data_IF_321420282695
#
_entry.id   IF_321420282695
#
_cell.length_a   1.000
_cell.length_b   1.000
_cell.length_c   1.000
_cell.angle_alpha   90.00
_cell.angle_beta   90.00
_cell.angle_gamma   90.00
#
_symmetry.space_group_name_H-M   'P 1'
#
loop_
_entity.id
_entity.type
_entity.pdbx_description
1 polymer ?
#
# COMPACT_ATOMS: atom_id res chain seq x y z
N UNK A 1 28.94 -26.15 22.23
CA UNK A 1 28.02 -24.89 22.99
C UNK A 1 27.81 -23.84 22.80
N UNK A 2 26.87 -23.51 21.67
CA UNK A 2 26.31 -22.55 21.26
C UNK A 2 24.80 -22.23 21.89
N UNK A 3 24.66 -21.62 23.66
CA UNK A 3 23.95 -21.02 24.49
C UNK A 3 23.00 -20.31 23.00
N UNK A 4 21.73 -20.86 23.22
CA UNK A 4 20.38 -20.30 22.71
C UNK A 4 20.04 -19.71 23.46
N UNK A 5 20.52 -18.10 23.62
CA UNK A 5 19.50 -17.33 24.43
C UNK A 5 18.28 -16.90 24.57
N UNK A 6 17.25 -17.90 24.46
CA UNK A 6 15.54 -18.20 24.04
C UNK A 6 14.76 -17.21 25.22
N UNK A 7 14.28 -15.97 24.47
CA UNK A 7 13.60 -15.04 25.44
C UNK A 7 12.08 -15.25 25.54
N UNK A 8 11.44 -15.12 26.42
CA UNK A 8 9.99 -14.99 26.93
C UNK A 8 8.79 -13.83 26.60
N UNK A 9 7.97 -14.13 26.12
CA UNK A 9 6.89 -13.11 26.18
C UNK A 9 5.61 -13.95 26.50
N UNK A 10 5.25 -13.11 27.74
CA UNK A 10 4.10 -13.27 28.31
C UNK A 10 3.13 -12.67 28.03
N UNK A 11 1.69 -12.76 28.76
CA UNK A 11 0.34 -12.65 28.15
C UNK A 11 0.11 -11.21 28.02
N UNK A 12 1.35 -10.25 28.27
CA UNK A 12 1.24 -8.62 27.98
C UNK A 12 1.57 -8.57 26.16
N UNK A 13 1.43 -9.39 24.99
CA UNK A 13 1.76 -10.50 23.94
C UNK A 13 2.24 -9.04 23.07
N UNK A 14 1.40 -7.94 22.51
CA UNK A 14 1.66 -7.06 21.55
C UNK A 14 2.51 -6.10 22.19
N UNK A 15 2.34 -5.23 23.15
CA UNK A 15 2.99 -4.05 23.69
C UNK A 15 4.76 -4.61 23.61
N UNK A 16 5.41 -5.09 24.72
CA UNK A 16 6.54 -5.59 24.19
C UNK A 16 7.26 -6.12 23.06
N UNK A 17 6.40 -6.96 21.94
CA UNK A 17 6.56 -6.74 20.46
C UNK A 17 6.75 -5.65 20.28
N UNK A 18 5.69 -4.62 20.16
CA UNK A 18 5.61 -3.13 19.84
C UNK A 18 6.55 -2.68 19.89
N UNK A 19 7.26 -2.71 21.41
CA UNK A 19 8.35 -1.85 22.07
C UNK A 19 10.02 -2.15 21.78
N UNK A 20 9.95 -3.45 21.35
CA UNK A 20 11.44 -4.40 20.78
C UNK A 20 11.67 -4.33 19.08
N UNK A 21 10.38 -3.97 18.23
CA UNK A 21 10.29 -3.71 16.95
C UNK A 21 9.95 -2.05 16.63
N UNK A 22 10.19 -1.26 18.05
CA UNK A 22 9.64 0.17 17.85
C UNK A 22 11.26 1.02 16.97
N UNK A 23 12.84 0.38 17.04
CA UNK A 23 13.73 1.08 16.41
C UNK A 23 13.09 0.46 14.64
N UNK A 24 13.24 -0.67 14.54
CA UNK A 24 13.44 -1.31 13.61
C UNK A 24 11.68 -0.48 12.54
N UNK A 25 10.81 -0.14 12.72
CA UNK A 25 9.82 0.42 12.61
C UNK A 25 10.17 1.76 12.01
N UNK A 26 10.73 2.22 13.12
CA UNK A 26 11.61 3.62 12.63
C UNK A 26 12.99 4.05 11.47
N UNK A 27 13.44 2.94 11.23
CA UNK A 27 13.85 2.73 10.47
C UNK A 27 13.67 2.66 8.88
N UNK A 28 12.43 1.80 9.10
CA UNK A 28 11.53 1.46 7.88
C UNK A 28 10.61 3.04 7.42
N UNK A 29 10.61 3.72 8.48
CA UNK A 29 9.66 5.04 8.16
C UNK A 29 10.62 6.11 7.40
N UNK A 30 11.80 5.92 8.40
CA UNK A 30 13.22 6.52 7.39
C UNK A 30 13.47 6.40 6.04
N UNK A 31 13.57 4.98 6.05
CA UNK A 31 13.30 4.77 3.98
C UNK A 31 12.56 5.29 3.72
N UNK A 32 11.46 4.76 3.70
CA UNK A 32 10.09 5.50 3.02
C UNK A 32 10.04 6.80 3.19
N UNK A 33 10.73 7.85 3.80
CA UNK A 33 10.57 9.25 4.23
C UNK A 33 11.94 9.62 3.19
N UNK A 34 13.33 8.77 3.04
CA UNK A 34 13.81 9.16 2.00
C UNK A 34 13.78 9.04 0.74
N UNK A 35 13.31 8.18 0.51
CA UNK A 35 12.17 7.94 -1.25
C UNK A 35 11.30 9.04 -1.42
N UNK A 36 10.36 9.67 -0.20
CA UNK A 36 9.38 10.55 -0.82
C UNK A 36 10.00 12.19 -0.87
N UNK A 37 11.27 12.05 -0.10
CA UNK A 37 11.85 12.86 -0.18
C UNK A 37 12.87 13.22 -1.54
N UNK A 38 13.04 12.26 -2.15
CA UNK A 38 14.17 11.96 -3.45
C UNK A 38 12.92 11.87 -4.56
N UNK A 39 11.96 12.05 -4.98
CA UNK A 39 11.08 12.08 -5.97
C UNK A 39 11.40 12.52 -7.51
N UNK A 40 12.69 13.54 -7.15
CA UNK A 40 12.99 13.68 -8.09
C UNK A 40 14.69 13.05 -8.90
N UNK A 41 14.88 12.10 -8.21
CA UNK A 41 16.36 11.35 -8.15
C UNK A 41 16.19 10.67 -9.84
N UNK A 42 17.34 9.95 -10.23
CA UNK A 42 17.48 9.35 -11.58
C UNK A 42 17.24 7.91 -10.94
N UNK A 43 17.39 7.69 -9.66
CA UNK A 43 17.47 6.38 -9.15
C UNK A 43 16.27 5.97 -8.63
N UNK A 44 14.67 6.95 -8.45
CA UNK A 44 14.09 6.76 -8.02
C UNK A 44 13.08 5.48 -7.76
N UNK A 45 13.57 4.42 -9.00
CA UNK A 45 12.98 3.33 -9.34
C UNK A 45 13.68 2.33 -8.36
N UNK A 46 15.05 2.68 -7.67
CA UNK A 46 15.71 1.46 -7.00
C UNK A 46 15.13 1.89 -5.51
N UNK A 47 15.20 3.43 -5.07
CA UNK A 47 14.24 3.63 -3.77
C UNK A 47 13.11 3.83 -4.12
N UNK A 48 12.24 3.26 -4.77
CA UNK A 48 11.14 2.91 -4.68
C UNK A 48 11.02 1.19 -4.49
N UNK A 49 11.56 0.55 -5.11
CA UNK A 49 12.39 -0.94 -4.84
C UNK A 49 12.20 -1.23 -2.87
N UNK A 50 13.22 -0.34 -2.84
CA UNK A 50 13.46 -0.45 -1.59
C UNK A 50 12.94 0.06 -0.20
N UNK A 51 11.97 1.12 -0.67
CA UNK A 51 10.83 1.66 0.40
C UNK A 51 9.90 0.62 0.34
N UNK A 52 9.38 -0.04 -0.56
CA UNK A 52 8.29 -0.69 -0.53
C UNK A 52 8.34 -2.26 -0.05
N UNK A 53 9.43 -3.16 -0.01
CA UNK A 53 9.67 -4.30 0.56
C UNK A 53 10.23 -3.98 1.40
N UNK A 54 10.95 -2.88 2.25
CA UNK A 54 11.34 -2.92 3.64
C UNK A 54 10.31 -3.42 4.66
N UNK A 55 9.59 -3.39 4.66
CA UNK A 55 8.50 -3.57 5.52
C UNK A 55 8.26 -5.28 5.47
N UNK A 56 8.89 -5.90 4.88
CA UNK A 56 9.14 -7.21 5.25
C UNK A 56 10.08 -7.63 6.42
N UNK A 57 10.70 -6.98 6.80
CA UNK A 57 12.21 -6.99 7.83
C UNK A 57 10.80 -7.03 8.88
N UNK A 58 9.72 -6.79 9.20
CA UNK A 58 8.78 -6.70 10.15
C UNK A 58 8.36 -8.44 10.24
N UNK A 59 8.60 -9.16 9.21
CA UNK A 59 8.01 -10.52 9.28
C UNK A 59 8.06 -11.01 10.35
N UNK A 60 8.75 -10.66 11.45
CA UNK A 60 8.43 -11.94 13.23
C UNK A 60 7.92 -11.35 14.10
N UNK A 61 6.85 -9.61 13.21
CA UNK A 61 5.76 -10.08 14.30
C UNK A 61 4.53 -10.64 13.29
N UNK A 62 4.91 -11.35 12.14
CA UNK A 62 3.75 -12.12 11.54
C UNK A 62 3.32 -13.64 11.58
N UNK A 63 2.08 -13.76 12.04
CA UNK A 63 2.08 -15.16 12.74
C UNK A 63 0.42 -15.07 11.86
N UNK A 64 0.33 -16.48 11.25
CA UNK A 64 0.93 -18.01 11.26
C UNK A 64 1.40 -17.98 9.72
N UNK A 65 1.39 -16.74 9.21
CA UNK A 65 2.25 -17.11 7.85
C UNK A 65 3.19 -15.90 7.26
N UNK A 66 4.24 -15.80 8.31
CA UNK A 66 5.45 -14.59 8.03
C UNK A 66 6.53 -15.16 6.19
N UNK A 67 6.33 -15.83 5.95
CA UNK A 67 6.98 -16.43 4.45
C UNK A 67 6.28 -15.50 3.51
N UNK A 68 4.63 -15.90 2.97
CA UNK A 68 4.09 -15.22 2.59
C UNK A 68 4.02 -13.86 2.42
N UNK A 69 3.89 -12.84 3.89
CA UNK A 69 4.00 -11.68 3.87
C UNK A 69 5.23 -10.90 3.25
N UNK A 70 6.21 -11.71 3.61
CA UNK A 70 7.82 -11.61 2.77
C UNK A 70 7.86 -11.30 1.73
N UNK A 71 6.79 -12.74 1.30
CA UNK A 71 6.36 -12.26 -0.36
C UNK A 71 5.97 -11.50 -1.23
N UNK A 72 4.70 -10.97 -0.23
CA UNK A 72 3.96 -9.97 -0.89
C UNK A 72 4.86 -8.88 -1.10
N UNK A 73 5.37 -8.34 0.18
CA UNK A 73 6.35 -7.07 0.00
C UNK A 73 7.39 -7.53 -0.83
N UNK A 74 8.42 -8.50 -1.97
CA UNK A 74 8.94 -8.73 -2.49
C UNK A 74 8.31 -8.64 -4.00
N UNK A 75 7.36 -8.94 -3.74
CA UNK A 75 5.90 -8.43 -4.92
C UNK A 75 5.96 -6.91 -5.53
N UNK A 76 5.82 -6.42 -4.77
CA UNK A 76 5.95 -4.81 -4.09
C UNK A 76 7.13 -3.98 -4.69
N UNK A 77 8.54 -4.76 -4.19
CA UNK A 77 10.07 -4.45 -5.02
C UNK A 77 9.84 -4.85 -6.48
N UNK A 78 9.08 -6.20 -6.91
CA UNK A 78 9.29 -6.32 -8.22
C UNK A 78 8.69 -5.20 -9.15
N UNK A 79 7.81 -4.63 -9.17
CA UNK A 79 7.01 -3.47 -9.56
C UNK A 79 8.03 -2.71 -9.97
N UNK A 80 9.16 -2.17 -9.44
CA UNK A 80 10.17 -1.26 -9.38
C UNK A 80 11.69 -1.91 -9.99
N UNK A 81 11.52 -3.14 -9.19
CA UNK A 81 12.93 -3.83 -9.81
C UNK A 81 12.79 -3.82 -11.72
N UNK A 82 11.02 -4.21 -11.87
CA UNK A 82 11.15 -4.77 -13.38
C UNK A 82 11.76 -3.31 -14.29
N UNK A 83 10.95 -2.38 -13.86
CA UNK A 83 11.15 -1.13 -14.47
C UNK A 83 12.78 -0.63 -14.24
N UNK A 84 13.59 -0.93 -13.25
CA UNK A 84 15.38 -0.46 -13.40
C UNK A 84 16.14 -1.58 -14.68
N UNK A 85 15.43 -2.50 -14.44
CA UNK A 85 15.93 -4.10 -15.48
C UNK A 85 15.55 -3.17 -17.31
N UNK A 86 14.62 -3.01 -17.52
CA UNK A 86 14.08 -2.27 -18.42
C UNK A 86 14.88 -1.29 -19.18
N UNK A 87 15.07 -0.10 -18.15
CA UNK A 87 15.29 0.69 -17.99
C UNK A 87 16.88 0.53 -18.71
N UNK A 88 17.65 -0.52 -18.04
CA UNK A 88 18.69 -0.48 -17.73
C UNK A 88 19.76 -1.51 -18.39
N UNK A 89 18.57 -2.48 -18.75
CA UNK A 89 19.07 -4.34 -19.33
C UNK A 89 20.28 -4.32 -19.98
N UNK A 90 20.13 -3.05 -20.92
CA UNK A 90 20.85 -3.02 -22.51
C UNK A 90 21.63 -1.82 -22.30
N UNK A 91 21.66 -1.09 -21.26
CA UNK A 91 22.60 0.09 -21.22
C UNK A 91 23.70 -0.32 -19.95
N UNK A 92 23.36 -0.69 -18.84
CA UNK A 92 24.47 -0.41 -17.66
C UNK A 92 24.18 -2.11 -17.10
N UNK A 93 24.74 -2.78 -17.37
CA UNK A 93 25.06 -4.05 -16.50
C UNK A 93 24.50 -4.03 -14.95
N UNK A 94 25.46 -2.58 -13.86
CA UNK A 94 25.50 -3.18 -12.74
C UNK A 94 24.04 -2.66 -11.83
N UNK A 95 23.48 -2.01 -12.56
CA UNK A 95 21.89 -1.86 -12.57
C UNK A 95 20.77 -3.29 -12.32
N UNK A 96 20.95 -3.89 -13.03
CA UNK A 96 20.72 -5.43 -13.35
C UNK A 96 21.54 -6.53 -12.56
N UNK A 97 22.76 -6.15 -12.18
CA UNK A 97 23.04 -7.21 -11.22
C UNK A 97 23.07 -6.55 -9.54
N UNK A 98 22.63 -5.17 -9.56
CA UNK A 98 22.36 -4.90 -8.28
C UNK A 98 20.42 -5.32 -8.31
N UNK A 99 19.94 -5.25 -8.83
CA UNK A 99 18.55 -5.70 -9.03
C UNK A 99 18.44 -7.67 -8.56
N UNK A 100 19.43 -8.20 -9.34
CA UNK A 100 19.30 -9.67 -8.95
C UNK A 100 19.72 -9.63 -7.10
N UNK A 101 20.91 -9.12 -6.96
CA UNK A 101 21.05 -9.59 -6.03
C UNK A 101 20.28 -8.61 -4.53
N UNK A 102 19.87 -7.73 -5.06
CA UNK A 102 18.23 -7.14 -4.11
C UNK A 102 17.40 -7.64 -3.84
N UNK A 103 16.65 -8.29 -4.98
CA UNK A 103 15.91 -9.64 -5.24
C UNK A 103 16.26 -10.78 -4.41
N UNK A 104 17.27 -11.13 -4.40
CA UNK A 104 18.17 -12.80 -3.56
C UNK A 104 18.23 -12.43 -2.05
N UNK A 105 18.02 -11.19 -1.20
CA UNK A 105 17.75 -11.32 -0.26
C UNK A 105 16.33 -11.55 0.31
N UNK A 106 15.54 -11.11 -0.22
CA UNK A 106 14.42 -11.25 0.26
C UNK A 106 14.07 -13.06 -0.57
N UNK A 107 14.30 -13.46 -1.36
CA UNK A 107 14.16 -14.80 -1.39
C UNK A 107 14.81 -15.99 -0.48
N UNK A 108 16.02 -15.51 -0.52
CA UNK A 108 17.08 -16.17 0.74
C UNK A 108 15.90 -16.04 2.27
N UNK A 109 15.49 -14.97 2.55
CA UNK A 109 14.67 -14.91 3.85
C UNK A 109 13.63 -15.33 3.60
N UNK A 110 13.01 -15.63 2.68
CA UNK A 110 11.57 -16.60 2.66
C UNK A 110 12.05 -18.13 2.88
N UNK A 111 13.18 -18.52 2.36
CA UNK A 111 13.53 -19.91 2.80
C UNK A 111 14.42 -20.18 3.82
N UNK A 112 14.58 -19.38 4.58
CA UNK A 112 15.07 -19.11 6.44
C UNK A 112 13.65 -19.29 6.90
N UNK A 113 12.58 -18.53 6.61
CA UNK A 113 11.40 -18.50 7.13
C UNK A 113 11.19 -19.97 7.16
N UNK A 114 10.75 -20.45 6.36
CA UNK A 114 9.92 -21.71 5.83
C UNK A 114 10.48 -22.81 6.25
N UNK A 115 12.24 -22.66 6.16
CA UNK A 115 13.02 -23.90 7.08
C UNK A 115 12.44 -23.63 8.91
N UNK A 116 12.80 -22.36 9.06
CA UNK A 116 13.12 -22.20 10.77
C UNK A 116 11.75 -22.02 11.49
N UNK A 117 11.11 -21.12 10.54
CA UNK A 117 9.82 -20.17 11.35
C UNK A 117 8.50 -19.91 10.60
N UNK A 118 8.36 -21.41 9.73
CA UNK A 118 7.18 -21.42 8.80
C UNK A 118 5.78 -21.10 9.59
N UNK A 119 5.30 -21.05 10.50
CA UNK A 119 4.42 -20.34 11.23
C UNK A 119 4.55 -18.85 11.90
N UNK A 120 5.80 -18.69 12.68
CA UNK A 120 6.13 -17.47 13.07
C UNK A 120 7.06 -17.60 13.89
N UNK A 121 7.43 -16.50 14.37
CA UNK A 121 9.02 -17.39 15.48
C UNK A 121 7.73 -18.13 16.82
N UNK A 122 8.88 -18.77 17.51
CA UNK A 122 8.36 -19.88 18.65
C UNK A 122 9.03 -19.00 19.91
N UNK A 123 8.58 -18.23 20.86
CA UNK A 123 9.03 -17.94 21.66
C UNK A 123 9.10 -18.72 23.04
N UNK A 124 10.21 -18.81 23.99
CA UNK A 124 9.98 -19.79 24.75
C UNK A 124 9.32 -19.43 26.34
N UNK A 125 8.08 -20.53 26.59
CA UNK A 125 7.96 -20.08 27.67
C UNK A 125 8.31 -20.10 29.06
N UNK A 126 9.59 -20.63 29.04
CA UNK A 126 10.54 -20.82 30.83
C UNK A 126 11.82 -19.75 30.27
N UNK A 127 11.88 -19.18 29.18
CA UNK A 127 13.28 -18.04 29.22
C UNK A 127 12.81 -16.87 30.33
N UNK A 128 14.07 -16.25 30.11
CA UNK A 128 13.91 -14.43 30.41
C UNK A 128 13.01 -13.36 30.02
N UNK A 129 12.48 -12.52 30.33
CA UNK A 129 11.07 -12.11 29.68
C UNK A 129 11.92 -11.02 28.87
N UNK A 130 11.76 -10.86 27.64
CA UNK A 130 12.65 -9.56 27.27
C UNK A 130 11.92 -8.31 27.26
N UNK A 131 13.17 -7.43 27.71
CA UNK A 131 12.43 -5.92 28.34
C UNK A 131 12.58 -5.24 26.68
N UNK A 132 12.35 -4.55 26.62
CA UNK A 132 12.41 -3.19 25.38
C UNK A 132 13.02 -2.75 25.70
N UNK A 133 13.94 -2.54 26.53
CA UNK A 133 14.97 -1.48 26.93
C UNK A 133 15.98 -1.79 26.27
N UNK A 134 16.68 -0.62 25.03
CA UNK A 134 17.96 -0.91 23.93
C UNK A 134 19.30 -0.89 24.85
N UNK A 135 19.65 -2.45 24.56
CA UNK A 135 21.18 -2.58 24.73
C UNK A 135 22.00 -1.46 24.23
N UNK A 136 23.10 -1.17 24.86
CA UNK A 136 24.55 0.17 24.64
C UNK A 136 25.13 -0.82 24.28
N UNK A 137 25.05 -2.23 23.36
CA UNK A 137 26.01 -2.79 23.05
C UNK A 137 26.67 -2.89 21.68
N UNK A 138 27.51 -2.72 20.74
CA UNK A 138 27.73 -2.67 19.48
C UNK A 138 27.84 -3.51 19.43
N UNK A 139 27.93 -4.19 18.09
CA UNK A 139 26.92 -5.70 17.03
C UNK A 139 28.51 -5.58 16.48
N UNK A 140 29.48 -6.65 16.93
CA UNK A 140 30.80 -6.67 16.20
C UNK A 140 30.84 -6.41 14.55
N UNK A 141 31.86 -5.48 14.19
CA UNK A 141 31.77 -5.06 12.76
C UNK A 141 31.63 -5.90 11.71
N UNK A 142 31.46 -6.10 10.69
CA UNK A 142 31.33 -7.03 9.23
C UNK A 142 32.82 -7.07 8.83
N UNK A 143 33.30 -7.95 8.48
CA UNK A 143 34.77 -8.37 7.94
C UNK A 143 35.16 -7.20 7.00
N UNK A 144 36.09 -6.56 6.90
CA UNK A 144 36.44 -5.53 5.97
C UNK A 144 36.15 -6.31 4.88
N UNK A 145 35.35 -4.90 3.54
CA UNK A 145 35.91 -4.89 2.13
C UNK A 145 36.73 -4.81 1.83
N UNK A 146 37.54 -5.19 0.18
CA UNK A 146 38.91 -5.07 -0.38
C UNK A 146 39.20 -4.06 -0.46
N UNK A 147 40.72 -3.52 -1.00
CA UNK A 147 40.44 -1.96 -1.05
C UNK A 147 39.83 -1.35 -2.23
N UNK A 148 39.60 0.03 -2.00
CA UNK A 148 38.93 0.94 -3.60
C UNK A 148 40.31 1.60 -3.73
N UNK A 149 39.92 1.70 -5.19
CA UNK A 149 41.81 2.38 -5.85
C UNK A 149 41.46 3.60 -5.63
N UNK A 150 41.96 4.51 -5.77
CA UNK A 150 42.85 5.66 -5.13
C UNK A 150 42.42 6.73 -5.28
N UNK A 151 41.93 8.15 -4.49
CA UNK A 151 40.90 9.62 -4.88
C UNK A 151 41.77 10.36 -5.43
N UNK A 152 41.80 11.08 -6.46
CA UNK A 152 41.86 12.25 -6.68
C UNK A 152 41.52 13.56 -6.32
N UNK A 153 42.70 14.03 -5.34
CA UNK A 153 43.03 15.64 -4.52
C UNK A 153 42.01 16.40 -4.84
N UNK A 154 41.37 17.22 -4.50
CA UNK A 154 40.99 18.70 -4.61
C UNK A 154 40.72 19.13 -3.06
N UNK A 155 41.66 20.24 -2.45
CA UNK A 155 41.51 20.91 -1.66
C UNK A 155 41.04 22.02 -1.63
N UNK A 156 40.45 22.13 -0.39
CA UNK A 156 40.30 23.89 0.46
C UNK A 156 38.61 24.34 0.55
N UNK A 157 37.77 24.63 0.89
CA UNK A 157 38.54 25.71 2.83
C UNK A 157 37.35 25.61 3.92
N UNK A 158 37.96 25.54 4.92
CA UNK A 158 37.38 26.37 6.14
C UNK A 158 36.29 26.20 6.86
N UNK A 159 35.31 25.88 7.44
CA UNK A 159 35.19 26.61 8.78
C UNK A 159 34.09 26.89 9.30
N UNK A 160 33.15 26.74 10.54
CA UNK A 160 32.62 27.13 11.90
C UNK A 160 32.09 26.59 12.16
N UNK A 161 31.53 26.29 13.76
CA UNK A 161 30.93 25.45 14.46
C UNK A 161 29.28 26.12 14.83
N UNK A 162 28.17 25.58 14.95
CA UNK A 162 26.82 26.11 15.64
C UNK A 162 25.92 25.44 15.66
N UNK A 163 25.23 24.05 16.21
CA UNK A 163 24.23 23.34 16.00
C UNK A 163 23.78 22.78 17.06
N UNK A 164 23.24 23.53 17.97
CA UNK A 164 21.97 23.30 18.95
C UNK A 164 20.93 23.97 19.44
N UNK A 165 20.96 25.65 19.11
CA UNK A 165 20.14 26.11 19.54
C UNK A 165 18.93 26.53 18.12
N UNK A 166 18.81 26.03 16.68
CA UNK A 166 17.52 25.44 15.93
C UNK A 166 16.65 24.92 16.63
N UNK A 167 16.73 23.51 17.07
CA UNK A 167 15.25 22.76 17.54
C UNK A 167 14.38 23.28 18.63
N UNK A 168 14.45 24.18 19.41
CA UNK A 168 13.92 24.86 20.49
C UNK A 168 13.24 25.95 20.04
N UNK A 169 13.63 26.95 18.80
CA UNK A 169 13.23 27.79 18.11
C UNK A 169 11.87 27.50 17.61
N UNK A 170 11.59 25.82 16.70
CA UNK A 170 10.89 25.29 16.38
C UNK A 170 9.54 25.17 16.54
N UNK A 171 9.65 24.38 18.25
CA UNK A 171 8.84 24.47 18.89
C UNK A 171 7.84 25.37 19.47
N UNK A 172 8.14 26.27 19.77
CA UNK A 172 8.12 27.86 20.49
C UNK A 172 6.98 28.06 19.30
N UNK A 173 7.42 28.11 18.01
CA UNK A 173 6.39 28.83 16.74
C UNK A 173 5.43 28.11 16.43
N UNK A 174 5.03 26.59 16.51
CA UNK A 174 3.98 25.73 16.72
C UNK A 174 3.03 26.19 17.45
N UNK A 175 3.04 26.18 18.77
CA UNK A 175 2.31 26.60 19.67
C UNK A 175 1.53 28.15 19.76
N UNK A 176 1.38 28.57 18.88
CA UNK A 176 0.83 30.33 18.90
C UNK A 176 -0.60 30.40 18.49
N UNK A 177 -1.17 29.35 17.81
CA UNK A 177 -2.59 29.43 17.67
C UNK A 177 -3.10 30.79 16.47
N UNK A 178 -4.64 31.06 16.61
CA UNK A 178 -4.99 32.05 15.84
C UNK A 178 -4.01 33.54 15.90
N UNK A 179 -2.99 33.54 16.62
CA UNK A 179 -2.16 34.66 16.38
C UNK A 179 -1.11 34.76 15.20
N UNK A 180 -1.65 34.12 14.37
CA UNK A 180 -0.21 33.88 13.36
C UNK A 180 -0.15 34.62 12.29
N UNK A 181 -1.81 35.49 11.98
CA UNK A 181 -2.23 36.22 11.11
C UNK A 181 -1.54 37.88 11.39
N UNK A 182 -0.99 38.08 12.68
CA UNK A 182 -0.30 39.55 13.23
C UNK A 182 0.90 39.94 12.53
N UNK A 183 1.69 38.91 12.10
CA UNK A 183 2.72 39.09 10.99
C UNK A 183 2.91 39.18 9.82
N UNK A 184 1.71 39.78 9.07
CA UNK A 184 1.84 39.73 7.23
C UNK A 184 1.68 41.46 7.21
N UNK A 185 2.58 42.02 6.76
CA UNK A 185 2.59 42.94 6.21
C UNK A 185 1.39 43.67 5.27
N UNK A 186 0.98 44.40 5.52
CA UNK A 186 -0.46 44.48 5.63
C UNK A 186 0.03 45.62 4.24
N UNK A 187 -0.69 45.35 2.76
CA UNK A 187 -0.95 45.85 1.52
C UNK A 187 -1.46 47.32 1.55
N UNK A 188 -0.79 48.65 1.88
CA UNK A 188 -1.67 49.30 1.68
C UNK A 188 -2.64 49.97 0.18
N UNK A 189 -3.91 50.82 0.90
CA UNK A 189 -4.89 50.60 -0.75
C UNK A 189 -4.75 51.16 -1.96
N UNK A 190 -3.59 51.53 -2.17
CA UNK A 190 -2.98 52.21 -3.25
C UNK A 190 -1.69 51.13 -4.02
N UNK A 191 -1.67 50.28 -3.54
CA UNK A 191 -1.05 48.51 -4.09
C UNK A 191 -2.07 47.89 -4.65
N UNK A 192 -3.26 48.08 -4.32
CA UNK A 192 -4.15 46.93 -4.91
C UNK A 192 -5.02 47.39 -6.10
N UNK A 193 -4.76 46.92 -7.10
CA UNK A 193 -4.90 47.17 -8.50
C UNK A 193 -6.93 47.01 -8.95
N UNK A 194 -7.30 47.05 -8.04
CA UNK A 194 -8.76 47.00 -7.33
C UNK A 194 -9.40 48.41 -7.06
N UNK A 195 -8.29 48.87 -6.15
CA UNK A 195 -8.66 50.28 -5.10
C UNK A 195 -8.28 51.83 -6.05
N UNK A 196 -7.14 51.36 -6.79
CA UNK A 196 -6.28 52.37 -7.01
C UNK A 196 -6.33 52.78 -8.91
N UNK A 197 -7.08 53.44 -8.91
CA UNK A 197 -7.76 53.88 -11.26
C UNK A 197 -6.27 53.84 -11.66
N UNK A 198 -5.13 54.49 -11.30
CA UNK A 198 -4.04 55.04 -11.96
C UNK A 198 -3.25 53.95 -12.31
N UNK A 199 -3.24 52.47 -11.39
CA UNK A 199 -2.53 51.58 -11.86
C UNK A 199 -2.88 50.55 -12.99
N UNK A 200 -4.23 51.34 -13.53
CA UNK A 200 -4.95 51.10 -14.66
C UNK A 200 -3.94 51.49 -16.17
N UNK A 201 -3.63 52.53 -16.18
CA UNK A 201 -3.63 53.56 -17.37
C UNK A 201 -1.97 53.59 -17.94
N UNK A 202 -1.02 52.29 -17.13
CA UNK A 202 0.48 52.37 -17.99
C UNK A 202 0.41 50.68 -18.38
N UNK A 203 0.41 50.86 -19.72
CA UNK A 203 0.83 49.84 -20.68
C UNK A 203 0.53 49.91 -22.24
N UNK A 204 1.28 50.59 -23.21
CA UNK A 204 1.44 50.82 -24.47
C UNK A 204 1.17 49.90 -25.17
N UNK A 205 0.84 49.74 -26.81
CA UNK A 205 0.97 47.97 -27.12
C UNK A 205 1.34 47.25 -26.49
N UNK A 206 1.36 45.75 -26.25
CA UNK A 206 2.38 44.67 -26.60
C UNK A 206 1.58 44.00 -28.04
N UNK A 207 2.33 43.36 -28.47
CA UNK A 207 2.23 42.49 -29.73
C UNK A 207 1.25 41.14 -29.21
N UNK A 208 0.42 41.18 -29.66
CA UNK A 208 -0.74 40.07 -30.09
C UNK A 208 0.44 38.70 -29.75
N UNK A 209 0.49 38.16 -28.67
CA UNK A 209 0.89 36.73 -28.23
C UNK A 209 -0.13 35.65 -29.02
N UNK A 210 0.74 34.45 -29.39
CA UNK A 210 -0.29 33.51 -29.91
C UNK A 210 -1.79 33.28 -28.85
N UNK A 211 -2.44 32.90 -29.86
CA UNK A 211 -3.62 32.54 -28.81
C UNK A 211 -3.67 31.32 -27.89
N UNK A 212 -4.74 31.15 -26.41
CA UNK A 212 -5.24 30.53 -25.59
C UNK A 212 -4.66 28.73 -26.49
N UNK A 213 -3.91 28.19 -25.81
CA UNK A 213 -3.54 26.68 -26.53
C UNK A 213 -5.13 25.96 -26.29
N UNK A 214 -5.53 26.20 -27.42
CA UNK A 214 -6.35 24.88 -27.42
C UNK A 214 -6.28 23.43 -26.65
N UNK A 215 -7.06 22.85 -26.16
CA UNK A 215 -6.64 21.79 -25.35
C UNK A 215 -5.96 20.64 -26.22
N UNK A 216 -5.02 20.56 -25.63
CA UNK A 216 -4.16 19.78 -26.89
C UNK A 216 -4.78 17.99 -26.72
N UNK A 217 -4.96 17.60 -27.49
CA UNK A 217 -5.48 16.22 -27.41
C UNK A 217 -4.64 15.52 -26.38
N UNK A 218 -4.62 15.08 -25.17
CA UNK A 218 -3.93 14.17 -24.30
C UNK A 218 -3.50 12.79 -25.12
N UNK A 219 -2.92 13.09 -25.79
CA UNK A 219 -2.00 11.72 -26.39
C UNK A 219 -2.38 10.41 -26.10
N UNK A 220 -3.03 9.97 -27.01
CA UNK A 220 -3.49 8.40 -25.97
C UNK A 220 -2.71 7.53 -25.19
N UNK A 221 -2.88 7.87 -23.98
CA UNK A 221 -1.84 6.85 -23.23
C UNK A 221 -1.61 5.23 -24.16
N UNK A 222 -0.44 5.27 -24.52
CA UNK A 222 -0.01 4.09 -25.07
C UNK A 222 -0.35 3.22 -24.89
N UNK A 223 -1.37 2.28 -25.57
CA UNK A 223 -2.00 0.93 -24.51
C UNK A 223 -1.31 -0.08 -24.30
N UNK A 224 -1.12 -0.15 -22.81
CA UNK A 224 -0.63 -0.94 -21.62
C UNK A 224 -0.41 -1.76 -22.53
N UNK A 225 0.69 -2.81 -22.40
CA UNK A 225 0.53 -4.20 -23.09
C UNK A 225 0.03 -4.90 -22.41
N UNK A 226 -0.88 -4.72 -22.90
CA UNK A 226 -1.76 -6.55 -22.84
C UNK A 226 -1.33 -7.98 -22.66
N UNK A 227 -0.95 -7.91 -21.78
CA UNK A 227 -0.44 -9.40 -21.45
C UNK A 227 -1.80 -10.75 -22.03
N UNK A 228 -1.39 -11.62 -22.40
CA UNK A 228 -2.88 -12.27 -22.82
C UNK A 228 -3.71 -12.76 -22.27
N UNK A 229 -4.75 -12.80 -22.40
CA UNK A 229 -6.28 -13.35 -21.37
C UNK A 229 -5.33 -14.63 -20.73
N UNK A 230 -5.94 -14.98 -19.78
CA UNK A 230 -5.55 -16.57 -19.08
C UNK A 230 -7.35 -16.96 -18.56
N UNK A 231 -7.30 -17.86 -18.77
CA UNK A 231 -8.36 -18.63 -18.30
C UNK A 231 -7.92 -20.12 -17.66
N UNK A 232 -7.83 -20.55 -16.44
CA UNK A 232 -6.70 -21.94 -16.75
C UNK A 232 -6.82 -22.18 -15.33
N UNK A 233 -7.02 -23.13 -14.79
CA UNK A 233 -7.20 -24.15 -13.71
C UNK A 233 -5.39 -24.59 -13.12
N UNK A 234 -4.56 -23.97 -12.44
CA UNK A 234 -3.62 -23.96 -11.85
C UNK A 234 -3.58 -24.82 -11.01
N UNK A 235 -3.19 -25.89 -10.42
CA UNK A 235 -3.02 -27.13 -9.53
C UNK A 235 -4.98 -26.69 -9.03
N UNK A 236 -5.01 -25.94 -7.55
CA UNK A 236 -6.14 -25.68 -7.39
C UNK A 236 -6.52 -24.31 -7.21
N UNK A 237 -5.56 -23.48 -8.04
CA UNK A 237 -6.09 -22.02 -8.37
C UNK A 237 -6.98 -21.81 -9.67
N UNK A 238 -8.11 -21.31 -10.00
CA UNK A 238 -8.07 -20.75 -11.64
C UNK A 238 -7.94 -19.23 -11.45
N UNK A 239 -7.11 -19.50 -12.48
CA UNK A 239 -6.68 -17.79 -12.58
C UNK A 239 -6.93 -17.45 -14.09
N UNK A 240 -7.78 -16.18 -13.72
CA UNK A 240 -8.64 -15.25 -14.64
C UNK A 240 -8.42 -13.69 -14.64
N UNK A 241 -7.24 -14.05 -15.63
CA UNK A 241 -6.11 -12.97 -15.54
C UNK A 241 -6.18 -11.95 -16.79
N UNK A 242 -5.87 -11.01 -16.90
CA UNK A 242 -5.57 -10.08 -18.21
C UNK A 242 -6.90 -9.88 -19.26
N UNK A 243 -8.41 -10.20 -18.46
CA UNK A 243 -9.44 -10.10 -19.58
C UNK A 243 -10.10 -8.77 -19.66
N UNK A 244 -10.23 -8.32 -20.93
CA UNK A 244 -10.49 -7.56 -21.56
C UNK A 244 -11.82 -7.31 -22.05
N UNK A 245 -13.15 -6.36 -21.80
CA UNK A 245 -14.22 -6.78 -22.74
C UNK A 245 -15.17 -8.43 -22.67
N UNK A 246 -14.57 -9.20 -21.75
CA UNK A 246 -15.38 -10.36 -21.61
C UNK A 246 -16.02 -10.42 -21.07
N UNK A 247 -17.55 -10.64 -21.36
CA UNK A 247 -18.74 -10.85 -20.84
C UNK A 247 -19.30 -12.08 -20.51
N UNK A 248 -18.78 -13.39 -20.94
CA UNK A 248 -19.39 -14.58 -20.86
C UNK A 248 -18.09 -15.76 -20.38
N UNK A 249 -17.53 -15.10 -19.06
CA UNK A 249 -16.67 -15.97 -18.70
C UNK A 249 -17.00 -16.99 -17.91
N UNK A 250 -16.96 -18.51 -18.09
CA UNK A 250 -17.76 -19.01 -16.82
C UNK A 250 -17.00 -20.30 -16.56
N UNK A 251 -16.47 -20.75 -15.13
CA UNK A 251 -16.16 -21.19 -14.39
C UNK A 251 -17.26 -22.45 -13.85
N UNK A 252 -17.83 -23.58 -14.71
CA UNK A 252 -18.06 -24.62 -14.50
C UNK A 252 -17.97 -25.75 -13.01
N UNK A 253 -17.02 -26.19 -13.83
CA UNK A 253 -16.05 -27.52 -13.16
C UNK A 253 -15.34 -27.07 -11.96
N UNK A 254 -16.07 -26.91 -10.85
CA UNK A 254 -15.60 -26.55 -9.29
C UNK A 254 -15.55 -28.03 -8.56
N UNK A 255 -14.42 -27.05 -7.59
CA UNK A 255 -14.42 -28.51 -6.40
C UNK A 255 -14.09 -27.29 -5.50
N UNK A 256 -14.67 -27.92 -4.08
CA UNK A 256 -14.47 -27.33 -2.55
C UNK A 256 -13.41 -26.70 -2.40
N UNK A 257 -11.98 -27.24 -2.66
CA UNK A 257 -10.94 -27.13 -2.30
C UNK A 257 -10.36 -25.67 -2.64
N UNK A 258 -10.80 -25.56 -4.17
CA UNK A 258 -10.47 -24.70 -5.26
C UNK A 258 -10.40 -23.19 -4.81
N UNK A 259 -9.91 -22.31 -5.52
CA UNK A 259 -10.33 -20.94 -5.08
C UNK A 259 -9.70 -20.22 -6.19
N UNK A 260 -10.53 -18.86 -6.52
CA UNK A 260 -10.99 -18.43 -7.76
C UNK A 260 -9.64 -16.83 -7.50
N UNK A 261 -9.15 -16.92 -8.62
CA UNK A 261 -8.50 -15.65 -8.63
C UNK A 261 -7.88 -14.48 -9.86
N UNK A 262 -8.66 -13.33 -9.98
CA UNK A 262 -9.04 -12.88 -11.20
C UNK A 262 -8.48 -11.43 -11.03
N UNK A 263 -7.52 -11.19 -12.18
CA UNK A 263 -5.99 -10.05 -11.87
C UNK A 263 -6.41 -9.53 -13.07
N UNK A 264 -6.47 -8.09 -13.07
CA UNK A 264 -6.42 -7.49 -14.26
C UNK A 264 -7.31 -7.04 -15.02
N UNK A 265 -8.98 -7.83 -14.85
CA UNK A 265 -9.86 -8.07 -15.68
C UNK A 265 -10.75 -6.13 -15.74
N UNK A 266 -10.87 -6.23 -16.86
CA UNK A 266 -11.29 -4.75 -16.59
C UNK A 266 -12.65 -5.23 -17.83
N UNK A 267 -13.59 -4.50 -17.64
CA UNK A 267 -15.00 -4.32 -18.48
C UNK A 267 -15.12 -5.93 -18.89
N UNK A 268 -15.49 -6.72 -17.35
CA UNK A 268 -15.70 -8.18 -17.95
C UNK A 268 -16.52 -8.70 -17.04
N UNK A 269 -17.24 -10.08 -17.00
CA UNK A 269 -18.20 -10.84 -15.98
C UNK A 269 -17.69 -12.19 -16.07
N UNK A 270 -17.49 -12.71 -14.83
CA UNK A 270 -17.29 -13.92 -14.47
C UNK A 270 -17.52 -14.71 -13.55
N UNK A 271 -18.61 -15.53 -14.27
CA UNK A 271 -19.69 -16.27 -13.52
C UNK A 271 -18.77 -17.95 -12.45
N UNK A 272 -19.22 -17.89 -11.97
CA UNK A 272 -18.44 -19.17 -10.77
C UNK A 272 -19.59 -19.81 -10.26
N UNK A 273 -19.82 -21.58 -11.32
CA UNK A 273 -20.57 -21.70 -10.81
C UNK A 273 -20.27 -22.81 -9.43
N UNK A 274 -21.29 -23.31 -8.57
CA UNK A 274 -20.51 -24.60 -8.32
C UNK A 274 -20.17 -23.90 -6.39
N UNK A 275 -19.55 -24.47 -5.20
CA UNK A 275 -19.22 -23.98 -4.27
C UNK A 275 -17.59 -23.94 -4.29
N UNK A 276 -17.13 -23.32 -3.94
CA UNK A 276 -15.56 -23.40 -3.60
C UNK A 276 -14.86 -22.72 -2.10
N UNK A 277 -13.54 -22.85 -2.08
CA UNK A 277 -12.97 -22.62 -1.22
C UNK A 277 -13.06 -20.70 -0.96
N UNK A 278 -12.50 -19.45 -1.70
CA UNK A 278 -12.40 -18.25 -1.79
C UNK A 278 -12.28 -17.96 -3.28
N UNK A 279 -12.79 -16.40 -3.05
CA UNK A 279 -12.41 -15.43 -4.22
C UNK A 279 -11.68 -14.91 -4.00
N UNK A 280 -10.82 -13.96 -5.01
CA UNK A 280 -10.16 -13.01 -4.79
C UNK A 280 -9.96 -12.05 -6.35
N UNK A 281 -10.69 -10.99 -6.16
CA UNK A 281 -10.75 -9.72 -7.31
C UNK A 281 -8.99 -9.15 -6.94
N UNK A 282 -8.50 -8.72 -8.04
CA UNK A 282 -7.63 -7.89 -7.47
C UNK A 282 -6.92 -6.88 -8.56
N UNK A 283 -7.00 -5.79 -8.68
CA UNK A 283 -6.87 -4.80 -9.61
C UNK A 283 -7.85 -4.90 -11.18
N UNK A 284 -8.89 -5.33 -10.78
CA UNK A 284 -9.94 -5.33 -11.76
C UNK A 284 -10.74 -4.21 -11.79
N UNK A 285 -11.02 -3.79 -13.16
CA UNK A 285 -12.25 -2.20 -13.35
C UNK A 285 -13.38 -2.83 -14.31
N UNK A 286 -14.45 -2.27 -13.47
CA UNK A 286 -15.49 -2.78 -14.14
C UNK A 286 -16.02 -3.68 -14.39
N UNK A 287 -15.74 -4.98 -13.56
CA UNK A 287 -15.68 -6.45 -12.97
C UNK A 287 -16.82 -6.90 -12.30
N UNK A 288 -17.99 -7.23 -13.35
CA UNK A 288 -19.13 -8.29 -12.58
C UNK A 288 -18.68 -9.77 -11.95
N UNK A 289 -18.89 -9.85 -11.06
CA UNK A 289 -18.34 -11.29 -10.53
C UNK A 289 -20.22 -11.66 -10.29
N UNK A 290 -20.23 -13.05 -10.22
CA UNK A 290 -21.29 -13.84 -10.10
C UNK A 290 -20.88 -15.10 -9.82
N UNK A 291 -21.40 -15.26 -8.41
CA UNK A 291 -20.76 -16.77 -7.62
C UNK A 291 -22.17 -17.23 -6.92
N UNK A 292 -21.81 -18.80 -6.57
CA UNK A 292 -22.55 -19.98 -6.36
C UNK A 292 -22.63 -19.52 -4.69
N UNK A 293 -21.76 -20.24 -3.90
CA UNK A 293 -21.55 -20.23 -2.83
C UNK A 293 -19.84 -20.46 -2.90
N UNK A 294 -19.24 -19.50 -1.30
CA UNK A 294 -18.12 -19.39 -1.18
C UNK A 294 -18.45 -20.08 0.48
N UNK A 295 -17.02 -20.53 0.54
CA UNK A 295 -16.66 -21.09 2.50
C UNK A 295 -16.43 -20.59 2.71
N UNK A 296 -15.04 -19.71 2.27
CA UNK A 296 -14.31 -18.81 3.14
C UNK A 296 -14.74 -17.25 3.23
N UNK A 297 -13.94 -16.64 1.97
CA UNK A 297 -14.25 -15.41 2.04
C UNK A 297 -14.09 -14.85 0.98
N UNK A 298 -14.91 -13.61 -0.12
CA UNK A 298 -14.54 -13.05 -1.15
C UNK A 298 -13.79 -11.93 -0.73
N UNK A 299 -12.34 -11.71 -1.38
CA UNK A 299 -11.71 -10.37 -1.40
C UNK A 299 -11.67 -9.52 -2.65
N UNK A 300 -12.21 -8.14 -2.58
CA UNK A 300 -11.81 -7.46 -3.80
C UNK A 300 -10.61 -6.38 -3.25
N UNK A 301 -9.97 -6.30 -4.31
CA UNK A 301 -7.99 -5.58 -3.74
C UNK A 301 -8.26 -4.34 -4.47
N UNK A 302 -7.51 -3.50 -4.54
CA UNK A 302 -7.38 -2.38 -5.36
C UNK A 302 -7.97 -2.44 -6.48
N UNK A 303 -9.65 -2.43 -6.89
CA UNK A 303 -10.27 -2.50 -7.80
C UNK A 303 -11.09 -1.34 -7.86
N UNK A 304 -11.47 -1.38 -9.18
CA UNK A 304 -12.55 0.26 -9.59
C UNK A 304 -13.56 -0.64 -10.21
N UNK A 305 -15.12 0.64 -9.91
CA UNK A 305 -16.51 -0.07 -10.31
C UNK A 305 -16.76 -1.36 -10.35
N UNK A 306 -16.64 -2.53 -9.55
CA UNK A 306 -16.64 -3.74 -9.39
C UNK A 306 -18.48 -4.15 -8.95
N UNK A 307 -19.01 -4.96 -9.36
CA UNK A 307 -20.41 -5.27 -8.84
C UNK A 307 -19.93 -6.79 -8.28
N UNK A 308 -20.38 -7.10 -7.03
CA UNK A 308 -20.45 -8.74 -6.56
C UNK A 308 -21.43 -9.36 -6.48
N UNK A 309 -21.85 -10.70 -6.97
CA UNK A 309 -23.23 -11.00 -6.98
C UNK A 309 -23.20 -12.68 -6.82
N UNK A 310 -23.52 -12.37 -5.13
CA UNK A 310 -24.03 -13.99 -4.61
C UNK A 310 -25.34 -14.67 -5.17
N UNK A 311 -25.37 -16.20 -5.09
CA UNK A 311 -26.41 -16.47 -5.23
C UNK A 311 -27.17 -17.38 -4.58
N UNK A 312 -25.66 -18.26 -3.71
CA UNK A 312 -25.97 -19.05 -2.61
C UNK A 312 -25.47 -18.35 -1.40
N UNK A 313 -24.43 -18.95 -0.78
CA UNK A 313 -24.15 -18.86 0.54
C UNK A 313 -22.55 -17.68 0.81
N UNK A 314 -22.11 -16.93 1.23
CA UNK A 314 -20.61 -16.13 1.27
C UNK A 314 -20.59 -15.47 3.10
N UNK A 315 -19.74 -16.26 4.13
CA UNK A 315 -19.66 -15.87 5.29
C UNK A 315 -19.18 -14.07 5.15
N UNK A 316 -18.12 -14.31 4.21
CA UNK A 316 -17.18 -12.77 4.53
C UNK A 316 -17.27 -12.00 2.98
N UNK A 317 -17.35 -10.65 3.06
CA UNK A 317 -16.84 -10.56 1.65
C UNK A 317 -15.86 -8.88 2.47
N UNK A 318 -14.95 -9.35 1.93
CA UNK A 318 -13.69 -7.89 2.05
C UNK A 318 -13.20 -7.02 0.82
N UNK A 319 -13.35 -5.70 1.22
CA UNK A 319 -13.10 -4.85 0.69
C UNK A 319 -12.40 -3.85 0.71
N UNK A 320 -11.39 -3.73 0.01
CA UNK A 320 -9.18 -3.08 0.40
C UNK A 320 -8.54 -2.52 -0.84
N UNK A 321 -9.03 -1.12 -0.38
CA UNK A 321 -8.30 -0.36 -1.45
C UNK A 321 -8.97 -0.05 -3.06
N UNK A 322 -10.45 -0.28 -3.06
CA UNK A 322 -11.07 -0.29 -4.03
C UNK A 322 -12.25 0.93 -3.70
N UNK A 323 -12.13 1.70 -4.85
CA UNK A 323 -13.59 2.59 -5.34
C UNK A 323 -14.60 2.28 -5.94
N UNK A 324 -15.98 2.12 -5.92
CA UNK A 324 -17.18 1.45 -6.38
C UNK A 324 -17.01 0.38 -6.32
N UNK A 325 -17.78 -0.11 -5.34
CA UNK A 325 -18.05 -1.71 -5.43
C UNK A 325 -19.31 -2.60 -4.60
N UNK A 326 -20.37 -2.50 -5.51
CA UNK A 326 -21.69 -2.87 -4.94
C UNK A 326 -21.60 -4.42 -5.05
N UNK A 327 -22.16 -5.18 -3.58
CA UNK A 327 -22.44 -6.51 -3.23
C UNK A 327 -24.03 -6.73 -3.02
N UNK A 328 -24.61 -7.59 -3.96
CA UNK A 328 -25.86 -7.79 -4.05
C UNK A 328 -25.90 -9.48 -3.64
N UNK A 329 -26.49 -9.24 -2.10
CA UNK A 329 -26.75 -10.63 -1.64
C UNK A 329 -27.61 -11.50 -2.09
N UNK A 330 -27.57 -12.78 -1.48
CA UNK A 330 -28.66 -13.72 -1.65
C UNK A 330 -29.76 -13.43 -0.75
N UNK A 331 -30.79 -14.42 -0.40
CA UNK A 331 -31.55 -14.49 1.08
C UNK A 331 -30.91 -15.68 1.92
N UNK A 332 -29.94 -15.94 1.00
CA UNK A 332 -29.18 -17.22 2.31
C UNK A 332 -27.69 -17.11 2.76
N UNK A 333 -27.30 -15.23 2.36
CA UNK A 333 -26.41 -14.78 2.33
C UNK A 333 -26.67 -13.67 3.25
N UNK A 334 -27.67 -13.35 4.05
CA UNK A 334 -28.18 -12.30 4.79
C UNK A 334 -27.27 -11.94 5.90
N UNK A 335 -26.58 -12.94 6.45
CA UNK A 335 -25.38 -13.16 7.35
C UNK A 335 -23.87 -12.63 7.09
N UNK A 336 -23.84 -12.55 5.78
CA UNK A 336 -22.61 -12.20 5.73
C UNK A 336 -22.30 -10.95 6.67
N UNK A 337 -20.71 -10.90 6.41
CA UNK A 337 -19.82 -9.55 6.91
C UNK A 337 -19.42 -9.54 5.94
N UNK A 338 -19.56 -7.70 6.16
CA UNK A 338 -18.70 -7.02 4.86
C UNK A 338 -17.82 -5.94 5.60
N UNK A 339 -16.60 -6.38 5.49
CA UNK A 339 -15.33 -5.91 5.98
C UNK A 339 -14.56 -5.10 5.19
N UNK A 340 -14.33 -3.86 5.49
CA UNK A 340 -13.70 -2.90 4.68
C UNK A 340 -12.29 -1.91 4.81
N UNK A 341 -11.89 -1.27 4.44
CA UNK A 341 -10.96 -0.69 4.20
C UNK A 341 -10.45 -0.11 3.54
N UNK A 342 -9.96 0.94 3.47
CA UNK A 342 -9.27 2.31 2.40
C UNK A 342 -9.94 2.15 1.38
N UNK A 343 -11.56 2.00 1.49
CA UNK A 343 -12.28 1.98 0.33
C UNK A 343 -13.29 2.63 0.19
N UNK A 344 -13.99 3.49 -0.84
CA UNK A 344 -14.98 4.18 -1.26
C UNK A 344 -16.61 3.93 -1.96
N UNK A 345 -17.77 4.67 -1.92
CA UNK A 345 -18.39 4.14 -3.36
C UNK A 345 -18.93 2.67 -2.98
N UNK A 346 -18.37 2.20 -1.70
CA UNK A 346 -19.53 1.01 -1.52
C UNK A 346 -20.88 0.77 -1.18
N UNK A 347 -21.59 -0.16 -1.89
CA UNK A 347 -23.19 -0.29 -1.50
C UNK A 347 -23.47 -1.72 -1.15
N UNK A 348 -24.48 -2.57 -0.47
CA UNK A 348 -24.73 -3.21 -0.30
C UNK A 348 -26.01 -3.32 -0.43
N UNK A 349 -26.70 -4.87 -1.47
CA UNK A 349 -27.85 -4.64 -1.89
C UNK A 349 -28.28 -5.48 -1.41
N UNK A 350 -28.93 -5.38 -0.61
CA UNK A 350 -30.01 -6.89 0.08
C UNK A 350 -31.27 -7.07 -0.32
N UNK A 351 -31.70 -8.70 -1.08
CA UNK A 351 -32.64 -8.96 -1.05
C UNK A 351 -34.07 -8.58 -0.65
N UNK A 352 -35.38 -8.06 -0.72
CA UNK A 352 -36.35 -8.73 -0.37
C UNK A 352 -37.43 -9.52 -1.11
N UNK A 353 -38.79 -9.44 -0.43
CA UNK A 353 -39.63 -10.76 -0.48
C UNK A 353 -39.49 -10.76 -2.18
N UNK A 354 -39.83 -9.82 -3.25
CA UNK A 354 -40.30 -9.60 -4.10
C UNK A 354 -39.11 -9.56 -5.06
N UNK A 355 -38.00 -10.00 -4.54
CA UNK A 355 -36.72 -10.15 -5.54
C UNK A 355 -36.11 -8.75 -5.38
N UNK A 356 -36.48 -7.70 -5.38
CA UNK A 356 -35.85 -6.07 -5.83
C UNK A 356 -34.79 -6.15 -4.74
N UNK A 357 -33.79 -5.01 -4.66
CA UNK A 357 -33.17 -4.75 -3.98
C UNK A 357 -33.26 -3.05 -3.03
N UNK A 358 -33.23 -3.12 -1.63
CA UNK A 358 -32.42 -2.51 -1.11
C UNK A 358 -30.74 -1.25 -1.70
N UNK A 359 -30.37 -0.63 -1.67
CA UNK A 359 -29.34 -0.59 -1.35
C UNK A 359 -29.08 0.15 -0.63
N UNK A 360 -27.92 -0.25 0.16
CA UNK A 360 -27.68 0.57 1.51
C UNK A 360 -25.67 1.22 1.28
N UNK A 361 -25.58 2.15 1.90
CA UNK A 361 -23.98 2.59 1.85
C UNK A 361 -23.48 2.39 2.71
N UNK A 362 -22.21 1.41 2.99
CA UNK A 362 -21.39 1.23 4.03
C UNK A 362 -20.71 2.31 4.17
N UNK A 363 -20.55 2.56 5.91
CA UNK A 363 -19.94 3.94 6.43
C UNK A 363 -18.28 3.85 5.88
N UNK A 364 -18.12 4.55 5.07
CA UNK A 364 -16.25 4.98 5.22
C UNK A 364 -15.76 6.05 5.45
N UNK A 365 -16.45 6.67 6.85
CA UNK A 365 -16.42 7.67 7.50
C UNK A 365 -16.43 7.34 9.12
N UNK A 366 -14.85 7.99 9.91
CA UNK A 366 -15.29 7.19 10.90
C UNK A 366 -14.54 8.36 12.05
N UNK A 367 -15.70 8.77 12.79
CA UNK A 367 -15.02 10.00 14.12
C UNK A 367 -14.71 8.77 15.28
N UNK A 368 -13.29 9.15 15.73
CA UNK A 368 -12.72 8.80 16.57
C UNK A 368 -12.62 9.98 17.70
N UNK A 369 -12.62 9.48 18.77
CA UNK A 369 -12.75 10.40 20.37
C UNK A 369 -12.07 9.80 21.46
N UNK A 370 -11.55 10.67 21.68
CA UNK A 370 -10.50 10.68 23.48
C UNK A 370 -11.99 10.59 24.39
N UNK A 371 -12.30 9.90 25.35
CA UNK A 371 -13.41 9.28 26.35
C UNK A 371 -12.73 9.50 27.61
N UNK A 372 -11.50 9.98 27.66
CA UNK A 372 -10.58 9.52 29.06
C UNK A 372 -9.98 8.97 29.38
N UNK A 373 -10.22 8.01 28.97
CA UNK A 373 -9.84 6.78 29.28
C UNK A 373 -9.18 5.75 27.67
N UNK A 374 -10.01 6.33 26.73
CA UNK A 374 -9.66 5.05 25.20
C UNK A 374 -10.20 6.02 24.25
N UNK A 375 -9.33 5.73 22.62
CA UNK A 375 -10.19 6.03 21.79
C UNK A 375 -11.46 5.32 21.52
N UNK A 376 -12.17 5.50 21.69
CA UNK A 376 -13.91 5.10 20.62
C UNK A 376 -14.27 5.80 19.50
N UNK A 377 -14.22 4.90 18.57
CA UNK A 377 -14.59 4.90 16.90
C UNK A 377 -16.22 4.50 16.52
N UNK A 378 -16.41 5.66 15.92
CA UNK A 378 -18.31 4.97 15.54
C UNK A 378 -18.46 5.38 13.92
N UNK A 379 -18.61 4.29 13.28
CA UNK A 379 -19.50 5.36 11.91
C UNK A 379 -19.79 6.24 12.30
N UNK A 380 -19.57 7.56 11.20
CA UNK A 380 -20.20 8.72 11.03
C UNK A 380 -21.74 7.83 9.83
N UNK A 381 -22.69 8.55 10.35
CA UNK A 381 -23.85 8.23 9.50
C UNK A 381 -23.99 8.67 7.94
N UNK A 382 -24.10 8.12 6.78
CA UNK A 382 -24.32 8.38 5.25
C UNK A 382 -26.20 8.36 5.58
N UNK A 383 -26.23 9.24 5.29
CA UNK A 383 -27.17 9.77 5.37
C UNK A 383 -27.07 10.17 3.32
N UNK A 384 -27.36 8.81 2.53
CA UNK A 384 -27.22 9.23 0.87
C UNK A 384 -28.60 7.71 0.50
#
# INVERSE_FOLDING_TARGET
DTQNFRYRISSEKMSVLTSLLAPVSKVIQEVQAFREKNRSSPLFNHLSAVSESVPALGWVAMAPKPGPYVKDMQDAAMFYTNRVLKDYKEKDKMHVEWVNAYVSIWTELQAYIKQHHTTGLSWSKTGPVASGGAPSGGAPAPPPPGPPPPPMDLDKSSGGDSGATSRNALFASLNKGADITKGLKHVPDDQKTHKNPTLKAQGGPLLSGPKPFAARPTAAASPARTLPPVLELDGKKWKVENQEGAHGLVISDTELKQVVYAFKCNNSTVQVKGKINSITLDNCKKLGLVFDDVVGIVEVINCKDVKVQVMGKVPTISINKTDGCHVYLSKDSLSCEIVSAKSSEMNVLVPNKDGEYTEIPVPEQFKTVWDGSKLVTTATEIAG
#
